data_IF_089018932128
#
_entry.id   IF_089018932128
#
_cell.length_a   1.000
_cell.length_b   1.000
_cell.length_c   1.000
_cell.angle_alpha   90.00
_cell.angle_beta   90.00
_cell.angle_gamma   90.00
#
_symmetry.space_group_name_H-M   'P 1'
#
loop_
_entity.id
_entity.type
_entity.pdbx_description
1 polymer ?
#
# COMPACT_ATOMS: atom_id res chain seq x y z
N UNK A 1 -11.26 -7.87 -9.19
CA UNK A 1 -10.30 -6.79 -8.66
C UNK A 1 -10.60 -5.78 -9.50
N UNK A 2 -9.95 -4.64 -8.84
CA UNK A 2 -9.88 -3.54 -9.15
C UNK A 2 -8.43 -2.90 -10.09
N UNK A 3 -8.37 -2.70 -10.92
CA UNK A 3 -7.17 -2.34 -12.07
C UNK A 3 -6.53 -0.99 -11.33
N UNK A 4 -5.30 -0.75 -10.53
CA UNK A 4 -4.31 0.25 -10.20
C UNK A 4 -3.04 0.20 -11.01
N UNK A 5 -2.51 1.73 -11.10
CA UNK A 5 -1.10 1.61 -12.18
C UNK A 5 -0.28 2.21 -10.42
N UNK A 6 0.79 1.02 -10.56
CA UNK A 6 1.12 0.93 -9.45
C UNK A 6 2.98 1.10 -10.36
N UNK A 7 3.80 1.91 -9.44
CA UNK A 7 5.52 1.63 -9.56
C UNK A 7 5.90 0.07 -9.26
N UNK A 8 6.84 -0.97 -9.88
CA UNK A 8 7.54 -1.86 -9.66
C UNK A 8 8.57 -1.05 -8.64
N UNK A 9 8.66 -1.56 -7.54
CA UNK A 9 10.10 -1.41 -6.68
C UNK A 9 10.66 -2.26 -6.14
N UNK A 10 11.60 -2.95 -6.64
CA UNK A 10 12.08 -4.19 -6.79
C UNK A 10 12.55 -4.10 -5.14
N UNK A 11 13.38 -2.83 -4.59
CA UNK A 11 14.24 -2.82 -3.63
C UNK A 11 13.31 -2.25 -2.48
N UNK A 12 11.57 -2.43 -2.29
CA UNK A 12 10.97 -2.35 -1.49
C UNK A 12 10.55 -4.10 -0.53
N UNK A 13 10.59 -3.77 0.57
CA UNK A 13 10.28 -4.68 1.48
C UNK A 13 8.65 -5.17 1.50
N UNK A 14 7.78 -3.58 1.13
CA UNK A 14 6.47 -3.17 1.25
C UNK A 14 5.62 -2.54 0.52
N UNK A 15 4.48 -2.66 0.01
CA UNK A 15 3.82 -2.06 -1.12
C UNK A 15 3.22 -0.52 -0.09
N UNK A 16 3.31 0.65 -0.59
CA UNK A 16 2.45 1.76 -0.45
C UNK A 16 1.44 2.21 -1.37
N UNK A 17 0.49 2.66 -0.60
CA UNK A 17 -0.56 3.26 -1.65
C UNK A 17 -1.22 4.81 -0.63
N UNK A 18 -1.61 5.22 -1.50
CA UNK A 18 -2.27 6.48 -0.53
C UNK A 18 -3.47 6.53 0.08
N UNK A 19 -3.98 6.91 1.16
CA UNK A 19 -5.26 7.06 1.36
C UNK A 19 -6.43 7.01 0.66
N UNK A 20 -6.54 7.90 -0.27
CA UNK A 20 -7.24 8.32 -1.48
C UNK A 20 -7.17 7.13 -2.61
N UNK A 21 -6.26 6.38 -2.64
CA UNK A 21 -6.23 4.69 -3.36
C UNK A 21 -7.40 3.38 -2.41
N UNK A 22 -6.68 3.97 -1.22
CA UNK A 22 -7.63 3.13 -0.17
C UNK A 22 -8.93 3.45 0.21
N UNK A 23 -9.15 4.76 -0.02
CA UNK A 23 -10.95 4.98 0.08
C UNK A 23 -11.59 4.66 -1.69
N UNK A 24 -11.40 5.08 -2.73
CA UNK A 24 -11.39 5.15 -4.02
C UNK A 24 -12.17 3.63 -4.25
N UNK A 25 -10.49 3.04 -4.44
CA UNK A 25 -9.85 2.49 -5.34
C UNK A 25 -10.42 0.50 -3.70
N UNK A 26 -10.07 0.73 -2.93
CA UNK A 26 -10.54 -0.04 -1.94
C UNK A 26 -11.64 -0.18 -1.47
N UNK A 27 -12.39 0.75 -1.78
CA UNK A 27 -13.31 1.22 -0.90
C UNK A 27 -13.12 0.90 0.73
N UNK A 28 -12.27 1.87 1.59
CA UNK A 28 -12.06 1.68 2.64
C UNK A 28 -12.06 0.05 3.17
N UNK A 29 -11.75 -0.72 2.43
CA UNK A 29 -11.98 -2.44 2.70
C UNK A 29 -10.33 -2.61 2.74
N UNK A 30 -9.99 -3.75 3.28
CA UNK A 30 -10.45 -4.18 5.00
C UNK A 30 -9.94 -3.26 5.96
N UNK A 31 -10.61 -3.47 7.07
CA UNK A 31 -10.26 -2.47 8.34
C UNK A 31 -8.45 -2.22 8.25
N UNK A 32 -8.22 -1.34 8.28
CA UNK A 32 -6.90 -0.42 8.79
C UNK A 32 -6.42 -1.65 9.59
N UNK A 33 -4.92 -2.49 9.81
CA UNK A 33 -4.86 -2.67 11.06
C UNK A 33 -3.49 -1.73 11.76
N UNK A 34 -3.29 -1.83 13.40
CA UNK A 34 -2.11 -0.49 13.70
C UNK A 34 -0.55 -1.07 13.35
N UNK A 35 -0.08 -0.16 12.92
CA UNK A 35 1.51 -0.66 12.39
C UNK A 35 2.27 0.57 13.06
N UNK A 36 3.26 0.14 14.09
CA UNK A 36 4.66 0.80 14.54
C UNK A 36 5.42 1.54 13.31
N UNK A 37 5.56 1.37 12.12
CA UNK A 37 6.32 1.34 11.01
C UNK A 37 6.06 3.10 10.96
N UNK A 38 7.16 3.74 11.02
CA UNK A 38 7.25 5.34 10.69
C UNK A 38 7.88 5.26 8.87
N UNK A 39 7.18 6.04 8.50
CA UNK A 39 7.58 6.58 7.23
C UNK A 39 8.25 7.91 6.98
N UNK A 40 9.58 8.14 6.33
CA UNK A 40 10.18 9.51 6.30
C UNK A 40 10.70 9.50 4.84
N UNK A 41 10.62 10.93 4.57
CA UNK A 41 11.31 11.34 3.32
C UNK A 41 12.67 11.75 3.34
N UNK A 42 13.02 11.68 1.97
CA UNK A 42 14.77 11.82 2.04
C UNK A 42 14.93 12.56 3.07
N UNK A 43 14.51 14.30 2.81
CA UNK A 43 14.73 15.35 3.57
C UNK A 43 14.11 14.97 5.16
N UNK A 44 13.83 13.74 5.70
CA UNK A 44 13.60 13.37 6.87
C UNK A 44 12.79 14.03 7.86
N UNK A 45 11.36 14.28 6.87
CA UNK A 45 9.83 14.73 6.98
C UNK A 45 9.16 13.07 6.96
N UNK A 46 8.87 13.04 8.63
CA UNK A 46 7.56 12.27 8.37
C UNK A 46 6.35 12.03 7.67
N UNK A 47 5.77 11.05 7.39
CA UNK A 47 5.15 10.72 6.58
C UNK A 47 4.02 10.12 7.27
N UNK A 48 2.63 10.41 7.74
CA UNK A 48 2.04 9.94 8.33
C UNK A 48 1.23 8.56 7.72
N UNK A 49 1.05 7.38 8.60
CA UNK A 49 1.38 6.04 8.49
C UNK A 49 -0.42 5.70 9.13
N UNK A 50 -1.20 5.63 8.16
CA UNK A 50 -2.82 5.17 8.48
C UNK A 50 -3.13 3.62 8.83
N UNK A 51 -2.21 3.16 8.82
CA UNK A 51 -2.10 1.65 9.24
C UNK A 51 -1.41 0.74 8.18
N UNK A 52 -1.64 -0.81 8.22
CA UNK A 52 -1.51 -1.64 6.99
C UNK A 52 -2.35 -2.72 7.07
N UNK A 53 -2.71 -3.29 5.74
CA UNK A 53 -3.75 -4.57 5.37
C UNK A 53 -2.82 -5.60 4.44
N UNK A 54 -3.52 -6.43 4.73
CA UNK A 54 -3.30 -7.68 3.31
C UNK A 54 -4.12 -7.50 2.30
N UNK A 55 -3.80 -7.86 1.37
CA UNK A 55 -4.28 -7.63 -0.29
C UNK A 55 -3.65 -8.81 -1.10
N UNK A 56 -4.57 -9.37 -2.20
CA UNK A 56 -3.72 -10.18 -3.05
C UNK A 56 -3.77 -9.32 -4.42
N UNK A 57 -2.67 -9.16 -4.58
CA UNK A 57 -2.34 -8.31 -6.27
C UNK A 57 -2.00 -9.33 -6.68
N UNK A 58 -2.36 -8.98 -8.71
CA UNK A 58 -1.91 -9.28 -9.89
C UNK A 58 -1.19 -8.85 -10.80
N UNK A 59 0.10 -8.77 -11.18
CA UNK A 59 0.22 -8.42 -12.61
C UNK A 59 0.10 -9.50 -13.92
N UNK A 60 -0.64 -8.82 -14.64
CA UNK A 60 -1.17 -10.07 -15.11
C UNK A 60 -1.88 -11.50 -15.11
N UNK A 61 -1.11 -12.65 -15.01
CA UNK A 61 -1.61 -14.18 -14.47
C UNK A 61 -0.47 -13.81 -13.65
N UNK A 62 0.04 -13.05 -12.65
CA UNK A 62 0.89 -13.98 -11.95
C UNK A 62 0.34 -13.06 -10.71
N UNK A 63 0.26 -13.81 -9.37
CA UNK A 63 -0.61 -13.13 -8.30
C UNK A 63 0.62 -13.10 -6.98
N UNK A 64 0.54 -12.72 -5.94
CA UNK A 64 1.22 -12.29 -4.85
C UNK A 64 0.39 -11.51 -3.44
N UNK A 65 0.20 -11.76 -2.48
CA UNK A 65 -0.03 -11.47 -1.34
C UNK A 65 1.08 -10.44 -1.45
N UNK A 66 0.35 -9.17 -0.79
CA UNK A 66 1.16 -7.48 -0.61
C UNK A 66 0.52 -7.29 0.78
#
# INVERSE_FOLDING_TARGET
GTRLSMEIDSGASSSIISEETFLRVLHGRPKLQRVSTVLRTWSNKTVPVLGFITVSAARDSRSAKL
#
